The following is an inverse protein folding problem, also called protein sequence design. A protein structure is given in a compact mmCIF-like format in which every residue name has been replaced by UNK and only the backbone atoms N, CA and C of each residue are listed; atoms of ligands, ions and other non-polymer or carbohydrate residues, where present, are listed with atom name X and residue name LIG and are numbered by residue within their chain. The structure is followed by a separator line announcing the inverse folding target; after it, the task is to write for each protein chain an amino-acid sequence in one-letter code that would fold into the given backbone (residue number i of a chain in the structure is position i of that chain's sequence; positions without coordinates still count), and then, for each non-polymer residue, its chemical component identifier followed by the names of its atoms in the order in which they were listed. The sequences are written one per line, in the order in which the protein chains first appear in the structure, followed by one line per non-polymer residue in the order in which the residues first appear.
data_IF_508429466778
#
_entry.id   IF_508429466778
#
_cell.length_a   1.000
_cell.length_b   1.000
_cell.length_c   1.000
_cell.angle_alpha   90.00
_cell.angle_beta   90.00
_cell.angle_gamma   90.00
#
_symmetry.space_group_name_H-M   'P 1'
#
loop_
_entity.id
_entity.type
_entity.pdbx_description
1 polymer ?
#
# COMPACT_ATOMS: atom_id res chain seq x y z
N UNK A 1 28.53 -27.90 69.90
CA UNK A 1 28.53 -29.39 70.67
C UNK A 1 28.08 -30.51 69.49
N UNK A 2 29.65 -31.07 68.85
CA UNK A 2 30.13 -32.35 68.94
C UNK A 2 28.52 -33.00 67.97
N UNK A 3 29.44 -33.81 66.27
CA UNK A 3 29.82 -35.16 66.49
C UNK A 3 28.78 -35.91 65.84
N UNK A 4 28.89 -36.94 64.96
CA UNK A 4 30.24 -37.08 64.26
C UNK A 4 29.85 -37.97 62.97
N UNK A 5 30.54 -38.23 61.75
CA UNK A 5 30.93 -39.31 61.35
C UNK A 5 29.86 -40.86 61.22
N UNK A 6 29.92 -41.47 59.74
CA UNK A 6 30.66 -42.58 59.02
C UNK A 6 29.83 -42.95 57.79
N UNK A 7 30.48 -42.68 56.27
CA UNK A 7 31.82 -43.32 55.58
C UNK A 7 30.60 -44.78 55.25
N UNK A 8 30.87 -44.63 53.68
CA UNK A 8 31.16 -45.97 53.22
C UNK A 8 30.18 -46.80 52.49
N UNK A 9 29.61 -46.72 51.30
CA UNK A 9 30.05 -47.96 50.49
C UNK A 9 29.52 -47.77 48.95
N UNK A 10 30.35 -47.65 48.27
CA UNK A 10 30.40 -47.51 46.53
C UNK A 10 29.42 -48.32 45.79
N UNK A 11 28.75 -48.49 45.03
CA UNK A 11 28.77 -49.08 44.02
C UNK A 11 28.71 -48.55 42.87
N UNK A 12 29.71 -48.67 41.92
CA UNK A 12 29.88 -48.31 40.81
C UNK A 12 29.01 -48.93 39.74
N UNK A 13 27.78 -47.99 39.32
CA UNK A 13 26.52 -49.03 38.39
C UNK A 13 27.58 -47.98 37.01
N UNK A 14 27.77 -48.84 35.81
CA UNK A 14 28.49 -48.77 34.85
C UNK A 14 27.45 -48.54 33.90
N UNK A 15 26.60 -47.56 33.72
CA UNK A 15 26.10 -47.08 32.58
C UNK A 15 26.55 -46.96 31.04
N UNK A 16 25.66 -48.60 30.21
CA UNK A 16 26.15 -48.57 28.81
C UNK A 16 25.38 -47.74 28.70
N UNK A 17 26.08 -46.70 27.86
CA UNK A 17 25.58 -45.67 26.54
C UNK A 17 25.75 -46.19 25.25
N UNK A 18 24.32 -47.18 25.60
CA UNK A 18 24.21 -47.33 23.59
C UNK A 18 23.93 -45.83 22.97
N UNK A 19 25.07 -45.56 21.82
CA UNK A 19 25.03 -44.90 20.86
C UNK A 19 23.84 -45.07 19.76
N UNK A 20 22.84 -44.58 20.16
CA UNK A 20 21.94 -44.79 18.74
C UNK A 20 22.15 -43.67 17.86
N UNK A 21 22.41 -44.05 16.17
CA UNK A 21 23.35 -43.32 15.55
C UNK A 21 21.33 -41.64 15.32
N UNK A 22 21.51 -41.28 15.48
CA UNK A 22 20.62 -40.14 15.34
C UNK A 22 20.84 -39.88 13.79
N UNK A 23 20.14 -40.51 12.80
CA UNK A 23 20.29 -40.05 11.33
C UNK A 23 19.91 -38.40 11.41
N UNK A 24 20.35 -37.82 10.73
CA UNK A 24 19.87 -36.47 10.60
C UNK A 24 19.14 -37.02 9.45
N UNK A 25 18.31 -36.93 9.41
CA UNK A 25 16.81 -37.01 8.28
C UNK A 25 17.38 -35.42 7.47
N UNK A 26 18.44 -35.57 6.33
CA UNK A 26 18.58 -34.41 5.79
C UNK A 26 17.30 -33.61 5.32
N UNK A 27 17.45 -32.06 6.11
CA UNK A 27 16.05 -31.05 5.91
C UNK A 27 16.34 -31.44 4.76
N UNK A 28 14.79 -31.28 4.14
CA UNK A 28 14.20 -31.36 2.81
C UNK A 28 14.67 -29.93 2.40
N UNK A 29 15.03 -29.79 1.26
CA UNK A 29 15.44 -28.34 0.29
C UNK A 29 14.22 -27.78 0.42
N UNK A 30 14.03 -26.49 0.48
CA UNK A 30 13.20 -25.60 0.46
C UNK A 30 11.51 -25.74 -0.56
N UNK A 31 10.47 -26.38 -0.76
CA UNK A 31 10.05 -26.52 -2.59
C UNK A 31 10.33 -25.30 -2.99
N UNK A 32 10.85 -25.38 -4.28
CA UNK A 32 11.13 -24.45 -5.21
C UNK A 32 10.32 -23.41 -5.25
N UNK A 33 10.31 -22.28 -5.52
CA UNK A 33 9.45 -21.11 -5.19
C UNK A 33 8.60 -21.28 -6.21
N UNK A 34 7.44 -21.17 -6.70
CA UNK A 34 6.53 -21.60 -7.95
C UNK A 34 6.33 -20.30 -8.46
N UNK A 35 6.69 -20.00 -9.31
CA UNK A 35 6.54 -19.17 -10.75
C UNK A 35 5.21 -18.75 -11.14
N UNK A 36 4.66 -17.71 -11.09
CA UNK A 36 3.34 -17.07 -11.25
C UNK A 36 2.99 -17.24 -12.61
N UNK A 37 2.20 -17.97 -13.18
CA UNK A 37 1.52 -18.36 -14.39
C UNK A 37 0.38 -17.27 -14.56
N UNK A 38 0.63 -16.57 -15.78
CA UNK A 38 -0.51 -15.94 -16.59
C UNK A 38 -1.04 -16.53 -18.07
N UNK A 39 -1.93 -16.09 -17.85
CA UNK A 39 -3.15 -16.78 -18.69
C UNK A 39 -4.11 -15.18 -19.22
N UNK A 40 -4.71 -15.28 -20.28
CA UNK A 40 -5.69 -14.74 -21.10
C UNK A 40 -7.13 -15.33 -21.53
N UNK A 41 -7.88 -14.99 -21.08
CA UNK A 41 -9.29 -15.10 -21.14
C UNK A 41 -9.90 -15.23 -22.36
N UNK A 42 -10.92 -15.76 -22.79
CA UNK A 42 -11.55 -15.77 -24.71
C UNK A 42 -11.66 -14.32 -24.58
N UNK A 43 -12.38 -13.28 -23.45
CA UNK A 43 -12.86 -12.14 -23.32
C UNK A 43 -11.79 -11.26 -23.16
N UNK A 44 -10.97 -11.32 -23.13
CA UNK A 44 -9.92 -10.68 -22.93
C UNK A 44 -8.90 -10.44 -21.29
N UNK A 45 -9.75 -10.74 -20.31
CA UNK A 45 -9.07 -10.96 -19.13
C UNK A 45 -8.02 -11.44 -18.72
N UNK A 46 -7.45 -10.96 -17.85
CA UNK A 46 -6.06 -11.23 -17.21
C UNK A 46 -6.51 -12.29 -16.46
N UNK A 47 -5.91 -13.49 -16.50
CA UNK A 47 -5.85 -14.41 -15.19
C UNK A 47 -4.04 -14.48 -14.95
N UNK A 48 -3.78 -14.38 -13.38
CA UNK A 48 -2.62 -14.48 -12.68
C UNK A 48 -2.69 -15.59 -11.54
N UNK A 49 -1.85 -16.83 -12.04
CA UNK A 49 -2.16 -17.76 -10.83
C UNK A 49 -0.42 -18.06 -10.36
N UNK A 50 -0.47 -18.09 -8.89
CA UNK A 50 0.61 -18.25 -8.21
C UNK A 50 0.60 -19.14 -7.19
N UNK A 51 0.84 -20.38 -7.58
CA UNK A 51 0.87 -21.63 -6.77
C UNK A 51 1.46 -21.49 -4.98
N UNK A 52 0.79 -21.66 -4.12
CA UNK A 52 1.82 -21.96 -2.97
C UNK A 52 1.00 -22.80 -1.69
N UNK A 53 1.79 -23.85 -1.93
CA UNK A 53 1.02 -25.34 -0.88
C UNK A 53 1.11 -25.47 0.45
N UNK A 54 2.12 -24.21 0.78
CA UNK A 54 2.57 -24.12 2.12
C UNK A 54 1.79 -24.79 3.28
N UNK A 55 0.33 -23.81 2.81
CA UNK A 55 -0.99 -24.37 3.84
C UNK A 55 -2.32 -24.08 2.90
N UNK A 56 -3.43 -25.46 3.19
CA UNK A 56 -4.37 -25.08 2.60
C UNK A 56 -5.70 -24.28 2.42
N UNK A 57 -5.10 -22.87 2.19
CA UNK A 57 -5.91 -21.62 1.83
C UNK A 57 -5.38 -20.70 0.52
N UNK A 58 -6.37 -20.08 0.12
CA UNK A 58 -6.13 -18.88 -1.23
C UNK A 58 -6.62 -17.42 -1.20
N UNK A 59 -5.39 -16.83 -1.12
CA UNK A 59 -6.35 -15.62 -1.60
C UNK A 59 -6.25 -15.41 -3.34
N UNK A 60 -7.98 -15.13 -3.42
CA UNK A 60 -8.98 -14.94 -4.69
C UNK A 60 -8.84 -13.35 -4.80
N UNK A 61 -8.72 -12.67 -5.99
CA UNK A 61 -8.57 -11.09 -6.03
C UNK A 61 -9.17 -11.19 -7.08
N UNK A 62 -9.76 -10.11 -7.26
CA UNK A 62 -10.45 -9.06 -8.50
C UNK A 62 -9.47 -7.55 -8.65
N UNK A 63 -8.78 -7.25 -9.50
CA UNK A 63 -8.35 -5.74 -10.16
C UNK A 63 -9.18 -5.60 -10.91
N UNK A 64 -9.50 -4.16 -11.09
CA UNK A 64 -9.98 -3.12 -11.94
C UNK A 64 -8.66 -2.02 -12.15
N UNK A 65 -8.36 -2.05 -13.18
CA UNK A 65 -7.47 -1.07 -13.69
C UNK A 65 -8.07 0.39 -13.91
N UNK A 66 -9.03 0.72 -12.52
CA UNK A 66 -9.90 1.97 -12.43
C UNK A 66 -9.37 2.57 -10.94
N UNK A 67 -8.96 3.96 -10.66
CA UNK A 67 -9.12 4.43 -9.00
C UNK A 67 -9.55 5.95 -9.40
N UNK A 68 -9.34 6.92 -8.43
CA UNK A 68 -9.46 8.32 -7.86
C UNK A 68 -9.04 8.80 -9.34
N UNK A 69 -7.73 8.68 -9.92
CA UNK A 69 -7.23 9.00 -10.70
C UNK A 69 -8.25 9.24 -12.39
N UNK A 70 -8.67 8.26 -12.37
CA UNK A 70 -9.64 8.07 -13.89
C UNK A 70 -10.94 8.82 -13.31
N UNK A 71 -11.36 9.66 -12.25
CA UNK A 71 -12.57 10.36 -12.29
C UNK A 71 -12.51 11.64 -12.65
N UNK A 72 -13.37 12.09 -12.90
CA UNK A 72 -13.36 13.97 -12.94
C UNK A 72 -14.25 14.73 -12.05
N UNK A 73 -13.59 15.91 -12.18
CA UNK A 73 -14.09 16.82 -11.26
C UNK A 73 -15.70 17.08 -11.17
N UNK A 74 -16.54 17.27 -10.04
CA UNK A 74 -17.69 17.27 -10.04
C UNK A 74 -18.07 15.51 -9.44
N UNK A 75 -17.27 14.85 -9.55
CA UNK A 75 -17.52 13.39 -9.28
C UNK A 75 -16.83 12.98 -8.62
N UNK A 76 -15.43 13.40 -7.54
CA UNK A 76 -14.56 12.74 -7.65
C UNK A 76 -15.09 11.82 -5.92
N UNK A 77 -14.20 10.56 -5.80
CA UNK A 77 -15.02 9.47 -4.99
C UNK A 77 -16.27 8.56 -5.42
N UNK A 78 -15.96 8.90 -6.68
CA UNK A 78 -17.10 7.77 -7.76
C UNK A 78 -16.73 6.25 -7.60
N UNK A 79 -15.29 6.36 -7.53
CA UNK A 79 -14.23 5.44 -7.92
C UNK A 79 -14.61 3.97 -6.04
N UNK A 80 -14.75 5.13 -5.60
CA UNK A 80 -15.28 4.45 -4.02
C UNK A 80 -16.13 4.07 -3.35
N UNK A 81 -17.06 5.24 -3.76
CA UNK A 81 -18.56 4.94 -3.82
C UNK A 81 -18.79 3.90 -4.65
N UNK A 82 -17.90 3.24 -5.42
CA UNK A 82 -18.41 2.48 -6.29
C UNK A 82 -18.26 1.12 -5.60
N UNK A 83 -16.52 1.01 -5.14
CA UNK A 83 -16.50 -0.07 -4.14
C UNK A 83 -17.35 -0.65 -3.52
N UNK A 84 -18.08 0.26 -2.40
CA UNK A 84 -19.04 0.16 -1.54
C UNK A 84 -20.57 -0.24 -2.33
N UNK A 85 -20.52 -0.17 -3.49
CA UNK A 85 -21.94 -0.71 -4.58
C UNK A 85 -21.57 -1.91 -4.80
N UNK A 86 -20.51 -2.26 -4.57
CA UNK A 86 -20.20 -3.72 -5.71
C UNK A 86 -20.67 -4.42 -4.68
N UNK A 87 -21.26 -4.30 -3.28
CA UNK A 87 -21.51 -5.07 -2.51
C UNK A 87 -22.97 -4.81 -2.36
N UNK A 88 -23.55 -4.42 -2.73
CA UNK A 88 -25.10 -3.75 -2.73
C UNK A 88 -26.08 -4.68 -3.64
N UNK A 89 -25.79 -5.74 -4.32
CA UNK A 89 -26.69 -7.02 -4.88
C UNK A 89 -25.98 -7.49 -6.43
N UNK A 90 -26.98 -8.26 -6.46
CA UNK A 90 -27.03 -8.92 -8.02
C UNK A 90 -28.38 -9.70 -8.11
N UNK A 91 -28.95 -9.62 -9.60
CA UNK A 91 -29.94 -10.36 -9.70
C UNK A 91 -30.33 -11.77 -8.35
N UNK A 92 -28.96 -12.23 -8.45
CA UNK A 92 -29.36 -13.03 -7.49
C UNK A 92 -28.56 -13.42 -6.31
N UNK A 93 -28.17 -12.34 -6.11
CA UNK A 93 -27.82 -11.90 -4.54
C UNK A 93 -28.24 -11.07 -3.81
N UNK A 94 -28.95 -10.83 -2.72
CA UNK A 94 -29.77 -9.68 -1.91
C UNK A 94 -28.66 -9.33 -1.44
N UNK A 95 -28.90 -7.78 -0.98
CA UNK A 95 -27.48 -6.98 -0.06
C UNK A 95 -27.09 -7.42 1.22
N UNK A 96 -25.76 -7.62 1.24
CA UNK A 96 -25.45 -8.52 2.19
C UNK A 96 -24.72 -9.87 1.97
N UNK A 97 -25.61 -10.13 1.28
CA UNK A 97 -25.59 -11.93 0.79
C UNK A 97 -24.17 -12.47 0.55
N UNK A 98 -23.72 -12.02 -0.66
CA UNK A 98 -22.08 -11.89 -0.87
C UNK A 98 -21.34 -12.04 0.17
N UNK A 99 -21.58 -11.56 1.00
CA UNK A 99 -20.50 -11.64 2.79
C UNK A 99 -21.13 -12.46 3.62
N UNK A 100 -22.26 -13.01 3.37
CA UNK A 100 -23.01 -13.63 4.43
C UNK A 100 -22.11 -15.19 3.70
N UNK A 101 -22.21 -15.36 2.43
CA UNK A 101 -21.60 -16.41 1.72
C UNK A 101 -20.52 -16.87 2.13
N UNK A 102 -19.76 -15.67 1.42
CA UNK A 102 -18.41 -16.12 1.75
C UNK A 102 -17.54 -16.12 3.51
N UNK A 103 -18.58 -15.81 4.49
CA UNK A 103 -17.94 -16.15 5.29
C UNK A 103 -18.82 -17.35 6.25
N UNK A 104 -20.05 -17.97 5.72
CA UNK A 104 -20.32 -19.06 5.46
C UNK A 104 -19.48 -20.37 4.60
N UNK A 105 -18.50 -19.88 3.97
CA UNK A 105 -17.34 -20.74 3.44
C UNK A 105 -15.98 -20.81 4.18
N UNK A 106 -16.10 -20.37 5.48
CA UNK A 106 -14.84 -19.91 6.31
C UNK A 106 -14.24 -18.52 5.68
N UNK A 107 -14.47 -18.07 4.62
CA UNK A 107 -14.03 -17.08 4.43
C UNK A 107 -13.95 -15.92 4.71
N UNK A 108 -12.75 -14.63 4.37
CA UNK A 108 -12.47 -13.34 4.97
C UNK A 108 -12.62 -12.73 3.65
N UNK A 109 -13.35 -11.46 3.58
CA UNK A 109 -13.02 -10.65 2.34
C UNK A 109 -13.09 -8.95 2.52
N UNK A 110 -12.67 -8.11 1.74
CA UNK A 110 -12.69 -6.83 1.74
C UNK A 110 -12.48 -6.21 0.43
N UNK A 111 -12.62 -5.33 0.42
CA UNK A 111 -12.35 -4.35 -1.10
C UNK A 111 -11.48 -2.91 -0.39
N UNK A 112 -10.72 -2.37 -2.08
CA UNK A 112 -9.96 -1.25 -1.48
C UNK A 112 -10.06 -0.85 -2.93
N UNK A 113 -9.65 0.90 -2.86
CA UNK A 113 -9.79 1.86 -3.94
C UNK A 113 -8.67 2.77 -3.57
N UNK A 114 -7.92 3.06 -4.57
CA UNK A 114 -6.64 3.64 -4.58
C UNK A 114 -6.64 4.70 -5.30
N UNK A 115 -5.68 5.38 -6.09
CA UNK A 115 -5.34 6.37 -7.00
C UNK A 115 -5.19 5.67 -8.17
N UNK A 116 -5.07 4.65 -8.46
CA UNK A 116 -4.57 3.65 -9.51
C UNK A 116 -5.71 2.72 -10.25
N UNK A 117 -6.45 1.47 -8.94
CA UNK A 117 -7.00 0.22 -9.28
C UNK A 117 -7.86 0.59 -7.59
N UNK A 118 -8.83 -0.13 -8.48
CA UNK A 118 -9.63 -1.02 -7.21
C UNK A 118 -9.90 -2.25 -7.50
N UNK A 119 -9.77 -2.91 -5.81
CA UNK A 119 -9.77 -4.30 -5.87
C UNK A 119 -10.12 -5.05 -4.68
N UNK A 120 -10.82 -6.39 -5.41
CA UNK A 120 -11.63 -7.31 -4.24
C UNK A 120 -10.83 -8.20 -3.95
N UNK A 121 -11.20 -9.08 -2.35
CA UNK A 121 -10.12 -9.73 -2.62
C UNK A 121 -11.11 -10.70 -1.10
N UNK A 122 -10.79 -11.79 -1.23
CA UNK A 122 -11.37 -13.18 -0.39
C UNK A 122 -10.10 -13.70 0.17
N UNK A 123 -10.44 -14.69 1.11
CA UNK A 123 -9.59 -15.25 1.68
C UNK A 123 -10.21 -16.02 2.06
N UNK A 124 -9.79 -17.60 1.83
CA UNK A 124 -10.79 -18.81 2.17
C UNK A 124 -9.95 -20.29 1.90
N UNK A 125 -10.64 -21.32 2.23
CA UNK A 125 -9.81 -22.25 2.35
C UNK A 125 -9.78 -22.63 0.77
N UNK A 126 -8.86 -23.21 0.18
CA UNK A 126 -8.43 -23.78 -0.85
C UNK A 126 -9.96 -24.72 -1.60
N UNK A 127 -10.19 -25.68 -1.16
CA UNK A 127 -11.66 -26.20 -1.13
C UNK A 127 -12.87 -25.71 -1.74
N UNK A 128 -12.72 -24.15 -1.38
CA UNK A 128 -13.81 -23.00 -1.86
C UNK A 128 -13.66 -22.00 -3.06
N UNK A 129 -12.75 -22.27 -3.78
CA UNK A 129 -12.43 -21.25 -4.40
C UNK A 129 -13.44 -21.46 -5.39
N UNK A 130 -13.60 -22.29 -6.01
CA UNK A 130 -14.65 -22.59 -6.98
C UNK A 130 -16.28 -21.74 -6.91
N UNK A 131 -16.20 -21.75 -5.69
CA UNK A 131 -17.61 -21.41 -5.29
C UNK A 131 -17.23 -20.01 -4.68
N UNK A 132 -16.31 -19.27 -4.30
CA UNK A 132 -15.75 -17.71 -4.59
C UNK A 132 -16.03 -17.29 -6.03
N UNK A 133 -15.01 -17.87 -6.77
CA UNK A 133 -15.53 -17.36 -8.20
C UNK A 133 -16.38 -17.38 -8.86
N UNK A 134 -17.54 -17.89 -8.55
CA UNK A 134 -18.82 -17.81 -9.09
C UNK A 134 -19.23 -16.96 -8.39
N UNK A 135 -19.30 -16.57 -7.05
CA UNK A 135 -19.71 -15.25 -6.48
C UNK A 135 -19.32 -14.30 -7.00
N UNK A 136 -18.11 -14.14 -7.06
CA UNK A 136 -17.49 -12.96 -7.63
C UNK A 136 -17.25 -12.48 -8.87
N UNK A 137 -17.20 -13.39 -10.12
CA UNK A 137 -17.74 -13.48 -11.30
C UNK A 137 -19.39 -12.87 -11.35
N UNK A 138 -20.40 -13.07 -10.76
CA UNK A 138 -21.87 -12.38 -10.62
C UNK A 138 -21.51 -11.25 -10.03
N UNK A 139 -20.70 -11.06 -8.94
CA UNK A 139 -20.69 -9.40 -8.46
C UNK A 139 -19.33 -8.33 -9.22
N UNK A 140 -19.12 -8.83 -9.90
CA UNK A 140 -18.60 -8.46 -11.47
C UNK A 140 -19.18 -8.08 -12.34
N UNK A 141 -19.87 -9.21 -13.01
CA UNK A 141 -20.81 -8.69 -14.08
C UNK A 141 -22.46 -8.35 -13.88
N UNK A 142 -22.69 -8.88 -12.39
CA UNK A 142 -24.24 -8.57 -12.79
C UNK A 142 -24.75 -7.71 -11.43
N UNK A 143 -23.59 -6.64 -10.97
CA UNK A 143 -23.93 -5.66 -10.26
C UNK A 143 -24.93 -4.47 -10.02
N UNK A 144 -26.17 -4.75 -9.84
CA UNK A 144 -26.69 -3.55 -9.57
C UNK A 144 -27.60 -3.23 -8.21
N UNK A 145 -28.01 -2.22 -8.29
CA UNK A 145 -28.58 -1.55 -6.93
C UNK A 145 -29.72 -0.64 -7.05
N UNK A 146 -30.78 -0.72 -6.11
CA UNK A 146 -31.62 0.35 -6.27
C UNK A 146 -31.12 1.78 -5.67
N UNK A 147 -31.57 2.65 -6.18
CA UNK A 147 -31.30 4.37 -5.99
C UNK A 147 -31.68 4.60 -4.63
N UNK A 148 -32.47 3.94 -3.77
CA UNK A 148 -32.75 3.74 -2.23
C UNK A 148 -31.18 3.38 -1.26
N UNK A 149 -30.65 2.06 -1.97
CA UNK A 149 -29.43 1.59 -1.43
C UNK A 149 -28.28 2.58 -1.81
N UNK A 150 -28.46 3.18 -3.02
CA UNK A 150 -27.45 3.37 -3.41
C UNK A 150 -27.05 5.32 -2.42
N UNK A 151 -28.72 5.89 -2.33
CA UNK A 151 -28.46 7.09 -0.89
C UNK A 151 -28.21 6.59 0.25
N UNK A 152 -28.42 5.28 0.61
CA UNK A 152 -28.03 4.66 2.38
C UNK A 152 -26.58 4.54 2.19
N UNK A 153 -25.80 4.31 1.16
CA UNK A 153 -24.33 3.64 1.44
C UNK A 153 -23.52 5.19 0.73
N UNK A 154 -24.05 6.37 0.04
CA UNK A 154 -23.65 7.53 0.34
C UNK A 154 -23.31 8.23 1.41
N UNK A 155 -24.13 8.28 2.18
CA UNK A 155 -24.51 8.79 3.70
C UNK A 155 -23.28 8.15 4.44
N UNK A 156 -22.80 6.63 4.21
CA UNK A 156 -22.04 5.35 4.85
C UNK A 156 -20.43 6.48 4.74
N UNK A 157 -20.40 6.68 3.10
CA UNK A 157 -19.61 7.43 2.37
C UNK A 157 -19.04 8.35 2.85
N UNK A 158 -19.90 9.48 3.35
CA UNK A 158 -20.05 10.80 4.01
C UNK A 158 -19.18 10.67 5.59
N UNK A 159 -19.43 9.77 5.86
CA UNK A 159 -19.60 9.82 7.36
C UNK A 159 -18.11 9.04 7.31
N UNK A 160 -17.72 8.10 6.30
CA UNK A 160 -16.20 7.70 7.00
C UNK A 160 -15.13 8.72 5.86
N UNK A 161 -15.49 9.82 5.29
CA UNK A 161 -14.31 10.86 4.84
C UNK A 161 -14.76 12.20 6.71
N UNK A 162 -16.02 11.77 7.01
CA UNK A 162 -15.30 12.71 7.99
C UNK A 162 -14.80 11.99 9.25
N UNK A 163 -14.98 10.64 9.59
CA UNK A 163 -14.30 10.17 10.38
C UNK A 163 -12.75 9.78 9.97
N UNK A 164 -12.44 9.88 8.35
CA UNK A 164 -10.61 9.44 8.11
C UNK A 164 -10.21 11.11 7.79
N UNK A 165 -11.13 11.90 7.38
CA UNK A 165 -10.47 13.09 6.85
C UNK A 165 -10.81 14.51 7.88
N UNK A 166 -12.03 14.65 7.65
CA UNK A 166 -12.42 16.05 8.61
C UNK A 166 -12.43 16.05 10.06
N UNK A 167 -12.29 14.94 10.84
CA UNK A 167 -12.19 14.87 12.39
C UNK A 167 -10.04 14.62 12.34
N UNK A 168 -9.70 14.54 11.37
CA UNK A 168 -8.33 14.33 11.40
C UNK A 168 -7.93 15.74 10.47
N UNK A 169 -6.89 16.43 11.40
CA UNK A 169 -6.18 17.50 11.14
C UNK A 169 -4.87 17.17 10.07
N UNK A 170 -4.45 16.00 10.65
CA UNK A 170 -3.07 15.62 9.55
C UNK A 170 -3.68 15.49 7.91
N UNK A 171 -4.53 14.33 8.35
CA UNK A 171 -5.47 13.70 7.12
C UNK A 171 -5.82 15.23 6.32
N UNK A 172 -6.59 16.58 6.87
CA UNK A 172 -7.09 17.37 6.07
C UNK A 172 -5.58 17.72 5.27
N UNK A 173 -4.31 18.28 6.28
CA UNK A 173 -2.95 18.65 5.67
C UNK A 173 -2.56 17.76 4.54
N UNK A 174 -2.27 16.50 4.35
CA UNK A 174 -2.17 15.65 3.44
C UNK A 174 -3.02 15.50 1.94
N UNK A 175 -4.32 16.16 2.32
CA UNK A 175 -5.53 16.51 1.05
C UNK A 175 -5.13 17.52 0.51
N UNK A 176 -5.02 18.69 1.31
CA UNK A 176 -4.76 20.22 0.77
C UNK A 176 -3.22 20.10 0.35
N UNK A 177 -2.41 19.44 0.73
CA UNK A 177 -0.89 19.26 0.20
C UNK A 177 -0.83 18.43 -1.42
N UNK A 178 -1.73 17.41 -1.31
CA UNK A 178 -1.66 17.20 -2.43
C UNK A 178 -2.85 17.79 -3.80
N UNK A 179 -3.72 18.41 -3.08
CA UNK A 179 -4.17 19.60 -4.15
C UNK A 179 -2.99 21.09 -3.75
N UNK A 180 -2.31 21.20 -3.33
CA UNK A 180 -0.99 22.42 -3.55
C UNK A 180 -0.24 21.74 -4.29
N UNK A 181 0.40 21.18 -4.27
CA UNK A 181 1.56 20.64 -5.17
C UNK A 181 1.05 20.13 -6.56
N UNK A 182 -0.13 20.04 -6.77
CA UNK A 182 -0.63 19.21 -7.83
C UNK A 182 -1.36 20.17 -9.01
N UNK A 183 -1.16 20.74 -10.07
CA UNK A 183 -1.98 21.18 -10.76
C UNK A 183 -2.76 21.18 -11.85
N UNK A 184 -2.46 20.09 -12.56
CA UNK A 184 -3.37 18.97 -13.74
C UNK A 184 -3.30 17.72 -13.42
N UNK A 185 -2.62 17.31 -12.51
CA UNK A 185 -2.64 15.55 -12.37
C UNK A 185 -4.02 15.01 -11.38
N UNK A 186 -4.63 14.54 -11.98
CA UNK A 186 -5.31 13.95 -10.80
C UNK A 186 -5.27 13.36 -9.68
N UNK A 187 -4.07 13.33 -9.20
CA UNK A 187 -3.90 12.56 -8.56
C UNK A 187 -4.05 13.77 -7.01
N UNK A 188 -4.26 14.76 -7.52
CA UNK A 188 -4.65 15.88 -6.58
C UNK A 188 -5.87 16.30 -5.69
N UNK A 189 -6.81 15.17 -6.28
CA UNK A 189 -8.16 14.69 -6.05
C UNK A 189 -8.11 13.43 -4.52
N UNK A 190 -8.98 13.79 -3.54
CA UNK A 190 -8.32 12.51 -2.58
C UNK A 190 -9.48 11.06 -3.04
N UNK A 191 -8.76 10.35 -2.39
CA UNK A 191 -9.56 8.83 -3.15
C UNK A 191 -10.99 8.99 -2.40
N UNK A 192 -11.19 9.37 -1.20
CA UNK A 192 -12.79 9.09 -0.68
C UNK A 192 -13.90 9.94 -2.00
N UNK A 193 -12.99 11.76 -2.57
CA UNK A 193 -14.07 12.57 -2.87
C UNK A 193 -14.14 13.96 -2.14
N UNK A 194 -14.57 14.83 -2.55
CA UNK A 194 -14.20 16.00 -2.09
C UNK A 194 -15.79 15.81 -1.72
N UNK A 195 -16.32 16.62 -0.52
CA UNK A 195 -17.83 16.49 0.35
C UNK A 195 -18.47 17.35 -0.60
N UNK A 196 -18.37 18.32 -1.36
CA UNK A 196 -19.19 18.97 -2.43
C UNK A 196 -19.42 17.79 -3.34
N UNK A 197 -18.56 17.13 -3.90
CA UNK A 197 -18.70 16.11 -5.00
C UNK A 197 -19.76 15.13 -4.14
N UNK A 198 -19.14 14.30 -3.20
CA UNK A 198 -20.14 13.45 -2.83
C UNK A 198 -21.80 13.97 -2.07
N UNK A 199 -21.88 15.01 -1.86
CA UNK A 199 -23.04 15.57 -1.59
C UNK A 199 -24.45 15.84 -3.30
N UNK A 200 -23.20 16.28 -4.01
CA UNK A 200 -24.16 16.18 -5.21
C UNK A 200 -24.32 15.03 -6.33
N UNK A 201 -23.37 13.83 -5.89
CA UNK A 201 -23.06 12.72 -6.54
C UNK A 201 -24.44 11.90 -6.70
N UNK A 202 -24.72 11.28 -7.96
CA UNK A 202 -25.91 10.38 -7.74
C UNK A 202 -25.71 9.24 -8.30
N UNK A 203 -26.80 7.92 -8.40
CA UNK A 203 -26.83 7.08 -8.35
C UNK A 203 -26.60 6.46 -9.83
N UNK A 204 -26.74 7.19 -10.96
CA UNK A 204 -26.35 7.52 -11.92
C UNK A 204 -25.07 7.72 -12.27
N UNK A 205 -23.84 8.51 -11.43
CA UNK A 205 -22.94 8.53 -11.90
C UNK A 205 -22.23 7.28 -11.71
N UNK A 206 -22.18 6.57 -10.47
CA UNK A 206 -21.93 5.08 -9.70
C UNK A 206 -21.78 4.39 -11.00
N UNK A 207 -23.08 4.19 -11.37
CA UNK A 207 -23.71 2.94 -12.49
C UNK A 207 -22.67 3.28 -14.03
N UNK A 208 -22.62 4.85 -14.39
CA UNK A 208 -22.08 5.28 -15.63
C UNK A 208 -20.45 4.87 -15.53
N UNK A 209 -20.18 5.17 -13.95
CA UNK A 209 -18.18 4.84 -13.93
C UNK A 209 -18.13 2.98 -14.07
N UNK A 210 -19.13 2.29 -13.38
CA UNK A 210 -19.15 0.54 -13.25
C UNK A 210 -19.51 0.68 -14.58
N UNK A 211 -20.16 0.83 -15.88
CA UNK A 211 -20.43 0.59 -16.91
C UNK A 211 -19.15 0.92 -18.17
N UNK A 212 -18.79 1.94 -17.44
CA UNK A 212 -16.84 2.74 -18.33
C UNK A 212 -16.06 1.59 -17.91
N UNK A 213 -15.91 1.20 -17.09
CA UNK A 213 -14.74 0.44 -16.54
C UNK A 213 -14.57 -0.83 -16.41
N UNK A 214 -15.78 -1.08 -15.67
CA UNK A 214 -15.54 -2.84 -15.17
C UNK A 214 -16.06 -3.95 -16.41
N UNK A 215 -15.44 -4.06 -17.23
CA UNK A 215 -15.22 -4.71 -18.37
C UNK A 215 -14.02 -5.47 -18.20
N UNK A 216 -14.13 -6.72 -18.77
CA UNK A 216 -13.08 -8.22 -18.56
C UNK A 216 -11.84 -7.35 -18.76
N UNK A 217 -11.44 -6.57 -19.84
CA UNK A 217 -10.28 -6.12 -20.78
C UNK A 217 -9.73 -5.05 -19.88
N UNK A 218 -10.39 -4.53 -18.71
CA UNK A 218 -9.74 -3.82 -17.84
C UNK A 218 -9.74 -4.37 -16.23
N UNK A 219 -9.82 -5.83 -16.39
CA UNK A 219 -9.57 -6.68 -15.31
C UNK A 219 -8.84 -7.64 -14.94
N UNK A 220 -7.94 -7.79 -14.18
CA UNK A 220 -7.51 -9.23 -13.61
C UNK A 220 -7.98 -9.76 -12.74
N UNK A 221 -8.10 -11.35 -12.77
CA UNK A 221 -7.86 -12.22 -11.45
C UNK A 221 -6.47 -12.72 -10.99
N UNK A 222 -6.27 -12.72 -9.73
CA UNK A 222 -5.58 -13.12 -9.04
C UNK A 222 -5.69 -14.09 -7.94
N UNK A 223 -4.93 -15.12 -8.57
CA UNK A 223 -5.40 -16.60 -7.37
C UNK A 223 -3.86 -17.07 -7.14
N UNK A 224 -3.42 -16.71 -5.77
CA UNK A 224 -2.52 -17.35 -4.97
C UNK A 224 -2.67 -18.53 -4.06
N UNK A 225 -1.43 -19.78 -3.87
CA UNK A 225 -2.08 -20.35 -2.58
C UNK A 225 -2.39 -21.97 -2.89
N UNK A 226 -3.01 -22.63 -2.27
CA UNK A 226 -2.95 -24.24 -2.59
C UNK A 226 -3.73 -24.20 -3.57
N UNK A 227 -3.22 -24.32 -5.07
CA UNK A 227 -4.14 -24.26 -6.16
C UNK A 227 -2.81 -24.88 -7.35
N UNK A 228 -3.81 -25.51 -8.25
CA UNK A 228 -3.58 -25.75 -9.46
C UNK A 228 -3.51 -24.73 -10.35
N UNK A 229 -2.90 -24.42 -11.63
CA UNK A 229 -2.68 -23.26 -12.43
C UNK A 229 -3.77 -23.59 -13.63
N UNK A 230 -3.82 -25.04 -13.89
CA UNK A 230 -4.38 -25.47 -14.72
C UNK A 230 -6.12 -25.54 -14.54
N UNK A 231 -5.83 -26.27 -13.59
CA UNK A 231 -7.49 -26.15 -12.92
C UNK A 231 -8.26 -24.78 -12.43
N UNK A 232 -7.30 -23.51 -12.12
CA UNK A 232 -7.86 -21.96 -11.87
C UNK A 232 -8.22 -21.95 -13.18
N UNK A 233 -7.60 -22.15 -14.27
CA UNK A 233 -7.74 -21.56 -15.95
C UNK A 233 -8.89 -21.87 -16.30
N UNK A 234 -9.58 -23.42 -15.78
CA UNK A 234 -10.92 -23.94 -16.46
C UNK A 234 -11.61 -23.29 -15.64
N UNK A 235 -11.64 -23.45 -14.18
CA UNK A 235 -13.05 -22.61 -13.45
C UNK A 235 -12.65 -21.13 -14.31
N UNK A 236 -11.51 -20.12 -14.62
CA UNK A 236 -11.82 -18.80 -14.93
C UNK A 236 -12.46 -18.64 -15.86
N UNK A 237 -12.12 -19.72 -16.73
CA UNK A 237 -12.63 -19.18 -18.16
C UNK A 237 -14.44 -19.78 -17.95
N UNK A 238 -14.92 -21.09 -17.20
CA UNK A 238 -16.22 -21.34 -17.04
C UNK A 238 -16.81 -20.01 -16.03
N UNK A 239 -16.34 -19.39 -15.40
CA UNK A 239 -17.05 -18.10 -14.48
C UNK A 239 -16.65 -16.82 -15.05
N UNK A 240 -15.71 -16.34 -14.87
CA UNK A 240 -15.50 -15.50 -15.91
C UNK A 240 -15.25 -15.39 -17.64
N UNK A 241 -14.96 -15.94 -18.33
CA UNK A 241 -14.49 -16.13 -19.58
C UNK A 241 -15.80 -15.70 -20.49
N UNK A 242 -17.00 -16.38 -20.07
CA UNK A 242 -18.23 -15.39 -20.73
C UNK A 242 -19.12 -14.54 -20.72
N UNK A 243 -18.35 -13.76 -19.72
CA UNK A 243 -18.96 -11.96 -19.55
C UNK A 243 -18.72 -11.35 -20.18
N UNK A 244 -19.47 -10.26 -20.97
CA UNK A 244 -19.00 -9.48 -22.16
C UNK A 244 -17.77 -8.56 -22.00
N UNK A 245 -17.52 -8.66 -22.86
CA UNK A 245 -16.42 -7.36 -22.90
C UNK A 245 -16.63 -5.88 -23.25
N UNK A 246 -16.55 -4.80 -22.75
CA UNK A 246 -16.56 -4.02 -23.89
C UNK A 246 -15.21 -3.28 -24.28
N UNK A 247 -14.83 -2.17 -24.62
CA UNK A 247 -13.63 -1.51 -24.98
C UNK A 247 -13.34 -0.94 -23.64
N UNK A 248 -11.91 -0.67 -23.36
CA UNK A 248 -11.81 0.19 -22.58
C UNK A 248 -11.23 1.68 -22.84
N UNK A 249 -11.71 2.74 -22.03
CA UNK A 249 -11.80 3.72 -22.65
C UNK A 249 -10.03 4.52 -22.53
N UNK A 250 -9.94 5.22 -23.99
CA UNK A 250 -8.90 5.90 -24.20
C UNK A 250 -8.61 6.73 -23.00
N UNK A 251 -7.28 6.73 -22.26
CA UNK A 251 -7.09 7.68 -21.11
C UNK A 251 -6.41 8.79 -21.54
N UNK A 252 -7.00 9.75 -21.81
CA UNK A 252 -6.22 11.14 -22.20
C UNK A 252 -5.01 11.11 -21.29
N UNK A 253 -3.76 11.64 -21.76
CA UNK A 253 -2.73 11.79 -20.61
C UNK A 253 -2.93 13.24 -20.01
N UNK A 254 -2.83 13.65 -19.24
CA UNK A 254 -2.88 14.60 -18.02
C UNK A 254 -1.62 14.99 -17.03
N UNK A 255 -0.49 15.61 -18.05
CA UNK A 255 1.02 15.59 -17.43
C UNK A 255 0.96 16.88 -16.74
N UNK A 256 1.59 16.52 -15.16
CA UNK A 256 1.42 17.87 -14.47
C UNK A 256 3.10 18.40 -14.91
N UNK A 257 2.46 19.99 -15.01
CA UNK A 257 3.56 20.83 -15.15
C UNK A 257 4.76 21.27 -14.40
N UNK A 258 5.94 21.55 -14.89
CA UNK A 258 7.18 21.48 -13.50
C UNK A 258 7.03 22.56 -13.11
N UNK A 259 7.00 22.73 -11.68
CA UNK A 259 7.48 23.53 -10.75
C UNK A 259 8.26 24.51 -10.69
N UNK A 260 7.88 25.61 -10.70
CA UNK A 260 8.79 26.82 -11.00
C UNK A 260 8.36 27.72 -9.57
N UNK A 261 9.00 27.13 -8.46
CA UNK A 261 9.21 27.82 -6.99
C UNK A 261 8.44 27.14 -6.00
N UNK A 262 9.35 27.38 -4.87
CA UNK A 262 8.41 26.85 -3.61
C UNK A 262 6.66 26.94 -3.64
N UNK A 263 6.65 26.22 -3.20
CA UNK A 263 4.64 26.33 -2.30
C UNK A 263 4.76 26.18 -0.84
N UNK A 264 4.20 27.37 -0.58
CA UNK A 264 3.63 26.82 1.07
C UNK A 264 2.08 27.08 1.39
N UNK A 265 2.20 26.88 2.66
CA UNK A 265 1.09 27.23 2.89
C UNK A 265 0.87 26.61 4.49
N UNK A 266 -0.34 27.24 5.39
CA UNK A 266 -0.32 26.90 6.64
C UNK A 266 -2.00 26.71 6.58
N UNK A 267 -2.57 25.36 7.34
CA UNK A 267 -3.51 24.68 7.37
C UNK A 267 -3.50 25.15 9.39
N UNK A 268 -4.80 25.71 9.58
CA UNK A 268 -5.28 25.75 10.88
C UNK A 268 -6.91 24.85 11.63
N UNK A 269 -6.39 23.97 12.08
CA UNK A 269 -7.15 22.97 12.78
C UNK A 269 -7.24 22.77 13.95
N UNK A 270 -8.10 22.18 14.81
CA UNK A 270 -7.88 21.60 16.15
C UNK A 270 -7.31 21.04 16.34
N UNK A 271 -6.00 20.93 16.91
CA UNK A 271 -5.37 19.91 17.37
C UNK A 271 -4.11 20.35 18.62
N UNK A 272 -3.48 19.30 18.83
CA UNK A 272 -2.75 19.33 19.81
C UNK A 272 -1.28 19.61 20.05
N UNK A 273 -0.62 19.75 18.89
CA UNK A 273 0.94 19.52 18.17
C UNK A 273 0.74 20.29 16.54
N UNK A 274 1.73 21.38 16.57
CA UNK A 274 2.03 21.16 15.16
C UNK A 274 2.51 19.73 14.41
N UNK A 275 2.04 20.25 13.10
CA UNK A 275 2.74 19.09 12.01
C UNK A 275 3.57 19.97 10.81
N UNK A 276 4.47 18.95 10.38
CA UNK A 276 4.83 19.94 9.30
C UNK A 276 5.14 18.83 8.28
N UNK A 277 4.77 19.29 6.79
CA UNK A 277 5.43 18.00 5.74
C UNK A 277 5.96 18.71 4.45
N UNK A 278 6.71 18.27 3.93
CA UNK A 278 7.51 18.31 2.82
C UNK A 278 7.33 17.59 2.00
N UNK A 279 6.70 17.83 0.71
CA UNK A 279 6.91 16.96 -0.64
C UNK A 279 7.23 17.61 -1.67
N UNK A 280 8.32 16.99 -2.24
CA UNK A 280 9.31 16.91 -2.97
C UNK A 280 8.93 16.13 -4.30
N UNK A 281 8.65 16.83 -5.71
CA UNK A 281 8.19 16.27 -6.68
C UNK A 281 9.39 15.05 -7.21
N UNK A 282 9.29 13.82 -7.46
CA UNK A 282 10.40 13.10 -7.86
C UNK A 282 10.21 12.29 -8.75
N UNK A 283 11.06 11.52 -9.71
CA UNK A 283 10.73 10.56 -10.70
C UNK A 283 9.98 8.95 -10.21
N UNK A 284 9.61 8.77 -11.20
CA UNK A 284 8.78 7.61 -10.47
C UNK A 284 9.58 6.13 -11.48
N UNK A 285 9.50 4.84 -10.89
CA UNK A 285 9.39 3.57 -11.28
C UNK A 285 8.53 3.81 -12.69
N UNK A 286 8.47 3.68 -13.87
CA UNK A 286 7.81 3.55 -14.55
C UNK A 286 7.95 2.22 -15.54
N UNK A 287 9.25 1.83 -14.95
CA UNK A 287 9.24 0.08 -15.37
C UNK A 287 10.25 -0.57 -15.01
N UNK A 288 10.82 -1.79 -14.90
CA UNK A 288 11.96 -2.11 -14.48
C UNK A 288 13.07 -1.76 -15.89
N UNK A 289 12.95 -1.38 -16.84
CA UNK A 289 14.12 -1.35 -17.57
C UNK A 289 15.31 0.25 -17.36
N UNK A 290 16.41 0.06 -17.39
CA UNK A 290 17.54 0.80 -16.89
C UNK A 290 17.37 1.79 -17.79
N UNK A 291 17.30 2.97 -17.00
CA UNK A 291 17.19 4.40 -17.45
C UNK A 291 17.51 5.48 -16.40
N UNK A 292 18.27 6.50 -16.27
CA UNK A 292 18.41 7.50 -15.40
C UNK A 292 17.37 7.89 -14.54
N UNK A 293 16.56 8.04 -15.35
CA UNK A 293 15.04 8.56 -14.05
C UNK A 293 14.78 7.34 -13.16
N UNK A 294 14.44 5.69 -14.02
CA UNK A 294 14.29 4.83 -13.01
C UNK A 294 15.68 4.74 -11.97
N UNK A 295 16.87 4.90 -12.18
CA UNK A 295 18.00 4.87 -11.33
C UNK A 295 17.89 5.50 -10.21
N UNK A 296 17.58 7.04 -10.30
CA UNK A 296 16.83 8.07 -9.54
C UNK A 296 16.18 7.85 -8.90
N UNK A 297 15.17 7.28 -9.14
CA UNK A 297 13.71 6.46 -7.97
C UNK A 297 13.52 5.45 -7.34
N UNK A 298 14.80 4.55 -7.61
CA UNK A 298 15.77 3.72 -6.75
C UNK A 298 16.61 4.40 -5.80
N UNK A 299 17.25 4.78 -6.53
CA UNK A 299 18.16 5.88 -5.40
C UNK A 299 17.16 6.59 -3.97
N UNK A 300 16.39 7.10 -5.15
CA UNK A 300 15.35 8.33 -4.04
C UNK A 300 14.39 7.23 -2.66
N UNK A 301 14.35 5.73 -3.45
CA UNK A 301 13.82 4.77 -1.90
C UNK A 301 14.54 4.46 -1.48
N UNK A 302 16.10 4.37 -1.56
CA UNK A 302 17.37 3.97 -0.56
C UNK A 302 17.67 4.85 0.20
N UNK A 303 17.53 6.27 -0.73
CA UNK A 303 17.77 7.78 0.52
C UNK A 303 16.57 7.55 1.83
N UNK A 304 15.38 7.15 1.48
CA UNK A 304 14.42 7.57 2.44
C UNK A 304 14.49 6.49 3.32
N UNK A 305 14.68 4.70 3.16
CA UNK A 305 15.13 3.74 3.93
C UNK A 305 16.53 4.45 4.49
N UNK A 306 17.42 5.24 4.24
CA UNK A 306 19.09 5.91 5.10
C UNK A 306 18.11 6.71 6.10
N UNK A 307 17.43 7.68 5.52
CA UNK A 307 16.70 8.39 6.28
C UNK A 307 15.87 7.96 7.77
N UNK A 308 14.95 7.07 7.02
CA UNK A 308 14.20 6.44 8.25
C UNK A 308 13.60 5.00 8.35
N UNK A 309 14.53 4.34 7.87
CA UNK A 309 14.29 2.66 7.19
C UNK A 309 14.15 1.74 8.35
N UNK A 310 14.73 2.17 9.81
CA UNK A 310 15.15 1.64 11.02
C UNK A 310 14.87 2.09 11.93
N UNK A 311 14.83 1.52 13.23
CA UNK A 311 14.98 2.53 14.26
C UNK A 311 16.06 2.47 14.88
N UNK A 312 16.54 3.54 14.95
CA UNK A 312 17.98 4.77 14.88
C UNK A 312 18.63 4.87 13.64
N UNK A 313 17.68 5.09 12.45
CA UNK A 313 17.94 5.57 11.28
C UNK A 313 18.65 7.46 11.60
N UNK A 314 18.94 8.32 10.22
CA UNK A 314 19.54 9.28 10.66
C UNK A 314 18.62 10.12 11.14
N UNK A 315 17.14 10.27 11.00
CA UNK A 315 16.07 11.18 11.18
C UNK A 315 15.89 11.10 13.14
N UNK A 316 15.68 9.50 13.10
CA UNK A 316 15.48 9.47 14.11
C UNK A 316 16.66 9.58 15.61
N UNK A 317 17.98 9.53 15.25
CA UNK A 317 19.09 10.00 15.84
C UNK A 317 19.12 11.85 16.09
N UNK A 318 19.28 12.08 14.63
CA UNK A 318 19.68 13.23 14.64
C UNK A 318 18.71 14.51 15.13
N UNK A 319 17.00 13.95 15.25
CA UNK A 319 15.76 14.82 15.59
C UNK A 319 15.15 14.80 16.58
N UNK A 320 14.66 13.09 16.99
CA UNK A 320 14.01 12.89 18.11
C UNK A 320 14.72 12.02 19.44
N UNK A 321 15.98 12.12 19.35
CA UNK A 321 16.67 11.57 20.69
C UNK A 321 17.87 12.42 21.56
N UNK A 322 17.63 12.50 22.79
CA UNK A 322 17.83 13.51 23.77
C UNK A 322 17.59 14.05 24.27
N UNK A 323 17.92 14.91 25.37
CA UNK A 323 16.80 16.20 25.95
C UNK A 323 16.27 17.24 25.26
N UNK A 324 17.48 17.60 24.24
CA UNK A 324 17.52 19.09 23.19
C UNK A 324 16.30 18.19 22.01
N UNK A 325 15.97 17.43 21.62
CA UNK A 325 15.19 17.62 20.57
C UNK A 325 14.50 17.88 19.97
N UNK A 326 14.48 18.32 18.30
CA UNK A 326 14.14 19.11 17.52
C UNK A 326 12.68 18.83 17.32
N UNK A 327 12.04 16.98 17.60
CA UNK A 327 11.14 16.34 17.29
C UNK A 327 10.48 15.40 18.20
N UNK A 328 8.99 15.27 18.19
CA UNK A 328 8.86 14.32 18.87
C UNK A 328 8.92 12.97 17.47
N UNK A 329 8.35 13.05 16.42
CA UNK A 329 8.81 12.07 15.43
C UNK A 329 9.38 12.87 14.25
N UNK A 330 9.93 12.04 13.06
CA UNK A 330 9.98 12.66 11.90
C UNK A 330 10.56 11.29 11.49
N UNK A 331 10.10 11.59 9.77
CA UNK A 331 9.85 10.37 9.14
C UNK A 331 10.36 10.84 7.32
N UNK A 332 10.67 9.61 6.97
CA UNK A 332 10.89 10.23 5.41
C UNK A 332 10.05 8.55 4.34
N UNK A 333 9.13 9.42 3.31
CA UNK A 333 9.00 8.72 2.55
C UNK A 333 8.96 8.86 1.01
N UNK A 334 9.35 7.58 0.15
CA UNK A 334 9.67 8.29 -1.18
C UNK A 334 8.53 7.65 -2.13
N UNK A 335 7.19 7.75 -3.09
CA UNK A 335 6.66 7.07 -3.77
C UNK A 335 7.13 6.94 -4.96
N UNK A 336 7.87 5.33 -4.99
CA UNK A 336 7.92 4.67 -5.77
C UNK A 336 7.44 4.58 -7.55
N UNK A 337 6.44 4.01 -7.32
CA UNK A 337 5.48 3.60 -8.22
C UNK A 337 3.62 4.32 -8.71
N UNK A 338 3.31 4.55 -9.40
CA UNK A 338 1.92 4.66 -9.95
C UNK A 338 1.97 5.31 -10.85
N UNK A 339 1.12 5.40 -11.37
CA UNK A 339 0.64 5.73 -12.55
C UNK A 339 0.39 7.96 -13.22
N UNK A 340 0.49 8.02 -12.05
CA UNK A 340 0.47 9.63 -11.86
C UNK A 340 1.99 10.12 -10.85
N UNK A 341 1.83 11.36 -11.05
CA UNK A 341 3.52 11.93 -10.49
C UNK A 341 3.91 11.51 -8.43
N UNK A 342 4.72 11.21 -8.36
CA UNK A 342 5.22 10.92 -7.28
C UNK A 342 6.19 11.70 -6.29
N UNK A 343 6.02 11.78 -5.40
CA UNK A 343 7.03 12.83 -4.28
C UNK A 343 7.73 11.79 -3.31
N UNK A 344 8.55 12.76 -2.61
CA UNK A 344 9.41 12.41 -1.27
C UNK A 344 8.88 13.02 -0.41
N UNK A 345 8.62 12.49 0.61
CA UNK A 345 8.18 13.14 2.20
C UNK A 345 9.33 13.06 3.42
N UNK A 346 9.30 14.47 3.61
CA UNK A 346 9.92 14.43 4.78
C UNK A 346 8.78 15.07 5.69
N UNK A 347 8.55 14.34 6.86
CA UNK A 347 7.46 14.60 7.34
C UNK A 347 8.06 14.88 9.65
N UNK A 348 7.34 15.35 10.30
CA UNK A 348 7.55 15.00 11.57
C UNK A 348 6.86 16.13 12.13
N UNK A 349 6.64 15.75 13.74
CA UNK A 349 5.71 17.05 14.68
C UNK A 349 7.20 17.65 15.98
N UNK A 350 6.94 18.62 15.83
CA UNK A 350 8.27 19.56 16.26
C UNK A 350 7.83 19.05 18.00
N UNK A 351 9.05 19.20 19.25
CA UNK A 351 9.10 18.40 20.28
C UNK A 351 8.68 19.61 20.73
N UNK A 352 7.94 19.70 22.57
CA UNK A 352 7.30 20.96 23.03
C UNK A 352 8.32 21.63 22.95
N UNK A 353 8.27 23.05 22.77
CA UNK A 353 8.64 24.10 22.35
C UNK A 353 9.49 24.69 21.44
N UNK A 354 9.53 23.57 20.07
CA UNK A 354 10.03 23.57 19.30
C UNK A 354 8.94 24.34 17.96
N UNK A 355 9.37 24.61 16.82
CA UNK A 355 8.44 25.23 15.92
C UNK A 355 8.86 24.36 14.89
N UNK A 356 7.45 24.59 14.06
CA UNK A 356 7.51 23.72 12.77
C UNK A 356 8.66 24.31 11.57
N UNK A 357 8.72 25.56 11.69
CA UNK A 357 10.35 25.96 10.95
C UNK A 357 11.42 25.42 11.15
N UNK A 358 11.55 25.13 12.52
CA UNK A 358 12.94 24.85 13.17
C UNK A 358 13.26 23.53 12.52
N UNK A 359 12.02 22.39 12.60
CA UNK A 359 12.21 20.84 12.09
C UNK A 359 12.13 20.84 11.01
N UNK A 360 11.60 21.93 9.88
CA UNK A 360 11.23 21.99 8.63
C UNK A 360 13.25 22.21 8.40
N UNK A 361 13.92 22.96 8.95
CA UNK A 361 15.68 23.41 8.30
C UNK A 361 16.25 22.33 8.77
N UNK A 362 16.05 21.56 10.01
CA UNK A 362 16.37 20.36 10.26
C UNK A 362 16.47 19.05 9.59
N UNK A 363 14.98 18.95 8.95
CA UNK A 363 14.32 17.88 8.18
C UNK A 363 15.36 17.92 6.59
N UNK A 364 15.17 19.17 5.80
CA UNK A 364 16.18 19.61 5.10
C UNK A 364 17.75 19.60 5.42
N UNK A 365 18.31 19.80 6.45
CA UNK A 365 19.25 19.56 6.53
C UNK A 365 19.93 18.33 6.51
N UNK A 366 19.02 17.39 6.95
CA UNK A 366 19.91 15.36 7.25
C UNK A 366 19.52 15.58 6.09
N UNK A 367 18.68 15.48 4.87
CA UNK A 367 19.39 15.53 3.27
C UNK A 367 20.20 16.43 2.83
N UNK A 368 20.30 17.61 2.83
CA UNK A 368 21.84 18.29 3.26
C UNK A 368 23.06 17.66 2.83
N UNK A 369 23.18 17.08 4.34
CA UNK A 369 24.42 16.20 4.67
C UNK A 369 24.45 14.97 4.12
N UNK A 370 23.38 14.41 3.50
CA UNK A 370 23.67 13.23 2.28
C UNK A 370 23.89 14.07 1.39
N UNK A 371 23.83 14.58 0.58
CA UNK A 371 23.99 15.37 -0.33
C UNK A 371 25.88 15.75 -0.53
N UNK A 372 26.41 16.27 1.10
CA UNK A 372 27.20 16.82 1.05
C UNK A 372 28.32 15.76 1.17
N UNK A 373 27.88 14.79 2.30
CA UNK A 373 28.88 14.05 2.95
C UNK A 373 29.14 12.51 2.41
N UNK A 374 27.55 12.07 1.87
CA UNK A 374 27.39 11.11 1.24
C UNK A 374 26.53 10.29 2.10
N UNK A 375 26.66 8.76 2.08
CA UNK A 375 26.49 7.12 2.56
C UNK A 375 27.46 6.46 2.82
N UNK A 376 28.34 6.55 3.59
CA UNK A 376 28.94 5.14 3.60
C UNK A 376 28.42 3.73 3.66
N UNK A 377 29.34 3.07 2.79
CA UNK A 377 29.08 1.34 2.64
C UNK A 377 28.26 0.48 3.71
N UNK A 378 28.77 0.93 5.01
CA UNK A 378 28.18 -0.02 6.08
C UNK A 378 26.95 0.09 5.91
N UNK A 379 26.43 1.53 6.52
CA UNK A 379 25.05 2.03 6.37
C UNK A 379 24.23 1.88 5.48
N UNK A 380 24.71 1.92 3.49
CA UNK A 380 23.86 1.06 2.55
C UNK A 380 23.88 -0.25 2.64
N UNK A 381 24.51 -0.98 2.85
CA UNK A 381 24.31 -2.06 3.15
C UNK A 381 23.55 -3.04 4.20
N UNK A 382 23.63 -2.19 5.49
CA UNK A 382 22.36 -2.53 6.38
C UNK A 382 21.11 -2.36 6.00
N UNK A 383 21.02 -0.50 5.09
CA UNK A 383 19.47 -0.43 4.68
C UNK A 383 19.36 -1.48 3.59
N UNK A 384 19.82 -1.79 2.69
CA UNK A 384 19.77 -2.83 1.64
C UNK A 384 19.11 -4.08 2.17
N UNK A 385 20.19 -4.33 3.19
CA UNK A 385 19.42 -5.89 3.41
C UNK A 385 17.95 -5.57 4.58
N UNK A 386 18.13 -4.70 5.05
CA UNK A 386 16.93 -5.16 5.78
C UNK A 386 15.32 -4.60 4.78
N UNK A 387 15.52 -3.18 4.34
CA UNK A 387 14.62 -3.39 2.76
C UNK A 387 14.25 -5.10 2.12
N UNK A 388 15.45 -5.81 1.85
CA UNK A 388 15.16 -6.47 1.37
C UNK A 388 14.57 -7.82 1.98
N UNK A 389 14.87 -8.18 3.65
CA UNK A 389 14.42 -8.95 4.17
C UNK A 389 12.54 -8.20 4.15
N UNK A 390 12.57 -7.38 4.54
CA UNK A 390 10.91 -6.47 4.85
C UNK A 390 10.18 -7.33 3.36
N UNK A 391 10.93 -7.61 2.09
CA UNK A 391 10.27 -7.54 0.41
C UNK A 391 10.17 -9.36 0.63
N UNK A 392 11.17 -9.68 1.29
CA UNK A 392 11.44 -11.47 1.51
C UNK A 392 9.50 -11.86 2.41
N UNK A 393 9.89 -11.21 3.40
CA UNK A 393 9.15 -11.84 4.60
C UNK A 393 7.47 -11.48 4.11
N UNK A 394 7.21 -9.96 3.48
CA UNK A 394 5.54 -9.78 2.72
C UNK A 394 5.45 -11.26 1.88
N UNK A 395 6.29 -11.76 1.66
CA UNK A 395 5.94 -13.19 0.32
C UNK A 395 5.34 -14.40 0.99
N UNK A 396 5.44 -14.33 2.43
CA UNK A 396 5.06 -15.44 3.33
C UNK A 396 3.49 -15.27 3.57
N UNK A 397 3.05 -14.11 3.39
CA UNK A 397 1.67 -14.40 3.29
C UNK A 397 1.37 -14.38 1.84
N UNK A 398 0.10 -15.42 1.52
CA UNK A 398 -0.79 -15.79 0.12
C UNK A 398 -1.31 -14.29 0.11
N UNK A 399 -1.75 -13.65 0.49
CA UNK A 399 -2.64 -12.41 0.41
C UNK A 399 -1.89 -11.20 -0.18
N UNK A 400 -0.54 -11.04 0.39
CA UNK A 400 0.80 -10.12 -0.18
C UNK A 400 0.88 -10.75 -1.08
N UNK A 401 1.08 -12.06 -1.46
CA UNK A 401 1.80 -12.28 -2.81
C UNK A 401 0.46 -12.49 -3.66
N UNK A 402 -0.70 -12.30 -3.62
CA UNK A 402 -1.63 -12.00 -4.77
C UNK A 402 -1.88 -10.86 -4.86
N UNK A 403 -1.98 -9.89 -3.91
CA UNK A 403 -1.83 -8.48 -3.95
C UNK A 403 -0.27 -7.47 -4.38
N UNK A 404 0.73 -8.10 -4.12
CA UNK A 404 2.16 -7.72 -5.15
C UNK A 404 1.52 -7.59 -7.06
N UNK A 405 0.87 -8.90 -7.46
CA UNK A 405 0.96 -9.56 -8.87
C UNK A 405 -0.42 -8.61 -9.21
N UNK A 406 -1.20 -8.25 -8.16
CA UNK A 406 -2.18 -6.99 -9.28
C UNK A 406 -2.21 -5.79 -9.37
N UNK A 407 -1.23 -5.20 -8.26
CA UNK A 407 -0.56 -4.39 -8.24
C UNK A 407 0.66 -3.85 -9.50
N UNK A 408 1.27 -4.88 -9.61
CA UNK A 408 2.26 -4.92 -10.87
C UNK A 408 1.36 -5.24 -12.19
N UNK A 409 0.23 -5.69 -12.35
CA UNK A 409 -0.23 -5.77 -13.44
C UNK A 409 -1.56 -4.63 -14.07
N UNK A 410 -1.41 -3.71 -12.57
CA UNK A 410 -2.59 -2.57 -12.82
C UNK A 410 -1.31 -1.52 -13.23
N UNK A 411 -0.38 -1.41 -13.13
CA UNK A 411 0.72 -0.63 -13.39
C UNK A 411 1.78 -0.98 -14.62
N UNK A 412 1.31 -2.08 -15.48
CA UNK A 412 1.61 -2.84 -16.75
C UNK A 412 3.13 -3.46 -15.97
N UNK A 413 3.61 -3.84 -14.70
CA UNK A 413 4.93 -4.90 -14.50
C UNK A 413 4.56 -5.86 -15.44
N UNK A 414 5.98 -6.93 -15.32
CA UNK A 414 6.32 -8.04 -15.64
C UNK A 414 5.65 -9.05 -14.14
N UNK A 415 5.04 -10.13 -14.26
CA UNK A 415 4.68 -10.72 -12.42
C UNK A 415 6.08 -11.22 -11.60
N UNK A 416 7.24 -11.45 -12.10
CA UNK A 416 8.66 -11.20 -11.12
C UNK A 416 8.58 -9.98 -10.83
N UNK A 417 8.37 -8.78 -11.12
CA UNK A 417 8.72 -7.52 -10.86
C UNK A 417 9.37 -7.29 -9.66
N UNK A 418 8.63 -8.03 -8.38
CA UNK A 418 9.01 -7.79 -7.14
C UNK A 418 10.94 -8.45 -7.04
N UNK A 419 11.10 -9.54 -7.67
CA UNK A 419 12.58 -10.54 -7.77
C UNK A 419 13.16 -8.94 -8.82
N UNK A 420 13.29 -8.82 -9.39
CA UNK A 420 13.82 -7.68 -10.34
C UNK A 420 13.61 -6.42 -9.26
N UNK A 421 12.91 -5.84 -8.79
CA UNK A 421 12.86 -4.36 -7.60
C UNK A 421 14.14 -4.77 -7.05
N UNK A 422 13.90 -6.35 -6.42
CA UNK A 422 14.77 -6.50 -5.38
C UNK A 422 16.45 -6.51 -6.15
N UNK A 423 16.35 -7.30 -7.08
CA UNK A 423 17.95 -7.07 -7.84
C UNK A 423 17.86 -5.74 -8.09
N UNK A 424 17.67 -4.80 -8.58
CA UNK A 424 18.08 -3.47 -9.08
C UNK A 424 18.50 -2.91 -7.65
N UNK A 425 17.56 -2.83 -6.78
CA UNK A 425 17.81 -1.87 -5.63
C UNK A 425 19.20 -2.97 -4.56
N UNK A 426 19.79 -3.87 -4.96
CA UNK A 426 20.99 -4.00 -4.33
C UNK A 426 21.91 -3.46 -4.78
N UNK A 427 22.12 -3.15 -6.53
CA UNK A 427 22.69 -2.55 -7.03
C UNK A 427 23.22 -1.03 -6.95
N UNK A 428 21.95 -0.48 -6.36
CA UNK A 428 22.64 0.85 -5.92
C UNK A 428 23.41 1.25 -5.21
N UNK A 429 24.00 2.26 -5.49
CA UNK A 429 25.92 2.89 -5.18
C UNK A 429 25.65 4.14 -4.10
N UNK A 430 26.37 4.47 -3.37
CA UNK A 430 26.62 5.53 -2.28
C UNK A 430 26.48 6.69 -3.26
N UNK A 431 26.75 6.48 -4.31
CA UNK A 431 27.41 7.91 -5.10
C UNK A 431 25.85 8.09 -5.41
N UNK A 432 25.05 6.89 -5.96
CA UNK A 432 23.59 7.73 -6.60
C UNK A 432 22.76 7.89 -5.58
N UNK A 433 23.08 7.45 -4.42
CA UNK A 433 22.16 7.83 -3.20
C UNK A 433 22.73 9.62 -2.87
N UNK A 434 23.71 9.64 -2.99
CA UNK A 434 24.38 11.36 -3.06
C UNK A 434 23.64 12.08 -4.19
N UNK A 435 24.05 11.65 -5.37
CA UNK A 435 23.70 12.35 -6.62
C UNK A 435 22.02 12.58 -6.57
N UNK A 436 21.52 12.18 -6.15
CA UNK A 436 19.40 12.16 -5.77
C UNK A 436 19.26 13.30 -4.94
N UNK A 437 20.32 12.94 -3.52
CA UNK A 437 19.95 13.71 -2.28
C UNK A 437 20.69 15.74 -3.12
N UNK A 438 21.26 15.46 -3.60
CA UNK A 438 21.91 17.27 -4.98
C UNK A 438 20.84 17.11 -5.47
N UNK A 439 20.41 16.43 -6.66
CA UNK A 439 19.46 17.15 -7.35
C UNK A 439 17.67 17.22 -7.19
N UNK A 440 17.11 16.67 -6.33
CA UNK A 440 15.73 16.80 -6.35
C UNK A 440 15.30 17.33 -4.79
N UNK A 441 16.00 17.87 -4.11
CA UNK A 441 15.62 18.76 -2.88
C UNK A 441 15.62 19.91 -2.78
N UNK A 442 15.79 20.64 -4.15
CA UNK A 442 15.85 22.23 -4.53
C UNK A 442 14.13 22.97 -4.15
N UNK A 443 13.80 23.94 -4.39
CA UNK A 443 13.02 24.76 -4.02
C UNK A 443 11.64 24.69 -5.08
N UNK A 444 12.14 24.53 -6.23
CA UNK A 444 11.53 24.35 -7.61
C UNK A 444 10.76 23.03 -7.60
N UNK A 445 10.96 22.14 -6.65
CA UNK A 445 10.62 20.73 -6.77
C UNK A 445 9.69 20.82 -5.08
N UNK A 446 9.50 21.71 -4.07
CA UNK A 446 9.24 21.46 -2.78
C UNK A 446 7.52 22.38 -2.55
N UNK A 447 6.85 21.75 -1.88
CA UNK A 447 5.55 22.58 -1.60
C UNK A 447 5.73 22.13 -0.07
N UNK A 448 5.51 23.29 1.03
CA UNK A 448 5.99 22.61 2.52
C UNK A 448 4.46 22.88 3.28
N UNK A 449 3.69 21.76 3.55
CA UNK A 449 2.48 22.52 4.47
C UNK A 449 2.61 22.23 5.80
N UNK A 450 2.35 23.18 6.30
CA UNK A 450 2.51 23.31 7.96
C UNK A 450 1.10 23.29 8.76
N UNK A 451 0.86 22.31 9.75
CA UNK A 451 -0.62 22.31 10.74
C UNK A 451 -0.23 23.47 11.46
N UNK A 452 -0.86 24.27 12.22
CA UNK A 452 -1.43 25.59 13.10
C UNK A 452 -2.18 24.96 14.23
N UNK A 453 -2.54 24.49 15.17
CA UNK A 453 -2.71 24.05 16.36
C UNK A 453 -3.95 24.82 16.69
N UNK A 454 -5.25 24.78 16.48
CA UNK A 454 -6.19 25.84 17.07
C UNK A 454 -6.53 24.89 18.32
N UNK A 455 -7.18 25.70 19.19
CA UNK A 455 -7.74 25.17 20.29
C UNK A 455 -8.78 24.34 20.13
N UNK A 456 -8.90 23.31 21.11
CA UNK A 456 -9.73 21.72 20.97
C UNK A 456 -11.35 22.30 21.55
N UNK A 457 -11.90 21.88 20.72
CA UNK A 457 -13.66 22.30 21.37
C UNK A 457 -13.84 21.29 22.53
N UNK A 458 -14.40 21.77 23.51
CA UNK A 458 -14.66 21.09 24.50
C UNK A 458 -15.24 19.27 24.17
N UNK A 459 -15.95 19.25 22.99
CA UNK A 459 -16.92 18.35 22.58
C UNK A 459 -15.24 17.42 22.04
N UNK A 460 -14.16 17.36 21.17
CA UNK A 460 -13.59 17.11 20.53
C UNK A 460 -12.20 16.64 22.14
N UNK A 461 -12.38 17.13 23.14
CA UNK A 461 -11.69 16.95 24.37
C UNK A 461 -11.88 15.42 24.48
N UNK A 462 -13.61 15.75 24.77
CA UNK A 462 -14.42 15.01 25.26
C UNK A 462 -14.47 13.74 24.62
N UNK A 463 -13.85 13.36 23.46
CA UNK A 463 -14.17 12.26 22.34
C UNK A 463 -13.04 11.83 22.44
N UNK A 464 -12.12 12.53 22.42
CA UNK A 464 -10.21 11.68 22.67
C UNK A 464 -9.60 11.30 24.31
N UNK A 465 -10.67 11.77 24.92
CA UNK A 465 -10.88 11.23 26.75
C UNK A 465 -11.50 9.72 26.96
N UNK A 466 -11.80 9.08 26.09
CA UNK A 466 -12.49 7.59 25.99
C UNK A 466 -11.47 6.86 25.51
N UNK A 467 -11.04 6.04 26.34
CA UNK A 467 -10.13 4.99 26.02
C UNK A 467 -10.10 3.47 25.29
#
# INVERSE_FOLDING_TARGET
MKRSFHSLWGRALVLLVLAVPVGWAGAAAPPAESKAQRFTLANGMTLIVKPDRRAPTVAHMLWVRVGAMDEVDGTSGVAHVLEHMLFKGTPTLAVGEFSRRVAALGGRENAFTAKDYTGYYQQIPSSQLEAVMRLESDRFANNQWPDAEFAKELEVVKEERRLRTDDNPRAQLHEMLSATALSASPYRRPIVGWMSDLEAMTAQDARDFYRKWYTPANAVVVVAGDVDPLQVKALAEKYYGSIPTRAVPERKPRDEPAQQGLRRFEFKAPAEQSYVALAFKVPRLASLAASPEHDDALALTVLAAVLDGYSGARLDRALTQGENRLADSAGAYNGLMGRGPQFFYLEGVPAKGQTPEALEAALRAQVKRVATEGVNEAELQRVKTQWVASEIYKLDSVFNQARELGVAWTLGLPPDYGAQLIARLRQVTPAQVQAVAQKYFGDDSLTVATLRPQPLSGQLRARRALP
#
